data_IF_357112798202
#
_entry.id   IF_357112798202
#
_cell.length_a   1.000
_cell.length_b   1.000
_cell.length_c   1.000
_cell.angle_alpha   90.00
_cell.angle_beta   90.00
_cell.angle_gamma   90.00
#
_symmetry.space_group_name_H-M   'P 1'
#
loop_
_entity.id
_entity.type
_entity.pdbx_description
1 polymer ?
#
# COMPACT_ATOMS: atom_id res chain seq x y z
N UNK A 1 -37.56 -21.18 26.12
CA UNK A 1 -36.00 -20.12 26.10
C UNK A 1 -35.47 -19.87 24.33
N UNK A 2 -35.46 -20.98 23.97
CA UNK A 2 -34.32 -21.62 22.83
C UNK A 2 -35.59 -21.13 21.10
N UNK A 3 -36.68 -21.44 21.67
CA UNK A 3 -37.49 -20.17 20.31
C UNK A 3 -37.70 -18.93 19.90
N UNK A 4 -37.56 -18.11 21.20
CA UNK A 4 -37.14 -17.03 21.38
C UNK A 4 -35.90 -16.36 20.74
N UNK A 5 -34.80 -17.06 21.01
CA UNK A 5 -33.37 -16.94 20.30
C UNK A 5 -33.48 -17.08 18.68
N UNK A 6 -34.20 -18.24 18.39
CA UNK A 6 -34.04 -18.20 16.30
C UNK A 6 -35.32 -17.41 15.96
N UNK A 7 -36.28 -16.83 16.87
CA UNK A 7 -37.46 -15.84 16.16
C UNK A 7 -36.41 -14.14 16.15
N UNK A 8 -35.35 -13.79 17.25
CA UNK A 8 -34.63 -12.62 17.11
C UNK A 8 -33.37 -12.96 16.18
N UNK A 9 -32.69 -14.10 16.13
CA UNK A 9 -31.74 -14.43 15.08
C UNK A 9 -32.58 -14.28 13.27
N UNK A 10 -33.64 -14.44 13.33
CA UNK A 10 -34.50 -14.46 11.65
C UNK A 10 -34.72 -13.14 11.75
N UNK A 11 -34.97 -12.15 12.76
CA UNK A 11 -35.60 -10.87 12.67
C UNK A 11 -34.48 -10.06 12.40
N UNK A 12 -33.05 -10.24 12.80
CA UNK A 12 -31.93 -10.05 12.71
C UNK A 12 -31.17 -9.91 11.30
N UNK A 13 -31.45 -11.25 11.21
CA UNK A 13 -30.78 -11.54 9.35
C UNK A 13 -31.90 -10.97 8.23
N UNK A 14 -33.18 -10.88 8.50
CA UNK A 14 -34.19 -10.12 7.29
C UNK A 14 -33.60 -8.70 7.87
N UNK A 15 -33.42 -8.05 8.39
CA UNK A 15 -32.79 -6.61 8.70
C UNK A 15 -31.17 -6.20 8.32
N UNK A 16 -30.89 -7.19 8.22
CA UNK A 16 -29.05 -7.44 7.18
C UNK A 16 -29.96 -7.70 5.80
N UNK A 17 -30.12 -8.41 5.43
CA UNK A 17 -30.23 -8.60 4.17
C UNK A 17 -31.51 -7.42 3.02
N UNK A 18 -32.00 -6.69 4.06
CA UNK A 18 -32.81 -5.55 3.61
C UNK A 18 -31.76 -4.16 3.59
N UNK A 19 -30.99 -4.23 4.54
CA UNK A 19 -29.86 -3.15 3.79
C UNK A 19 -29.02 -3.41 3.57
N UNK A 20 -28.40 -4.65 2.96
CA UNK A 20 -27.57 -5.48 1.72
C UNK A 20 -28.58 -4.74 0.53
N UNK A 21 -29.94 -4.94 0.24
CA UNK A 21 -30.84 -4.49 -1.08
C UNK A 21 -30.75 -3.20 -0.86
N UNK A 22 -31.14 -2.69 -0.32
CA UNK A 22 -30.48 -1.08 -0.13
C UNK A 22 -29.19 -0.89 -1.03
N UNK A 23 -28.53 -1.34 -0.30
CA UNK A 23 -27.03 -0.21 -0.99
C UNK A 23 -26.70 -0.65 -2.38
N UNK A 24 -27.46 -1.98 -2.80
CA UNK A 24 -27.31 -2.74 -4.00
C UNK A 24 -28.11 -1.59 -5.04
N UNK A 25 -29.32 -1.70 -4.69
CA UNK A 25 -30.16 -0.47 -5.03
C UNK A 25 -29.50 1.23 -5.54
N UNK A 26 -28.89 1.31 -4.18
CA UNK A 26 -28.28 2.68 -4.25
C UNK A 26 -27.29 2.77 -5.22
N UNK A 27 -26.44 1.57 -5.14
CA UNK A 27 -25.02 1.89 -6.23
C UNK A 27 -25.55 1.75 -7.50
N UNK A 28 -26.40 0.69 -7.95
CA UNK A 28 -26.96 0.68 -9.46
C UNK A 28 -27.84 2.21 -9.64
N UNK A 29 -28.15 2.85 -8.75
CA UNK A 29 -28.79 3.98 -9.01
C UNK A 29 -27.60 5.31 -9.03
N UNK A 30 -26.61 4.81 -8.61
CA UNK A 30 -25.20 5.87 -8.96
C UNK A 30 -24.18 5.64 -10.13
N UNK A 31 -24.44 4.11 -10.29
CA UNK A 31 -24.04 4.02 -12.01
C UNK A 31 -24.60 4.61 -12.85
N UNK A 32 -25.74 4.82 -12.90
CA UNK A 32 -27.04 4.82 -14.28
C UNK A 32 -26.81 6.90 -14.29
N UNK A 33 -25.89 7.58 -13.53
CA UNK A 33 -25.87 9.06 -13.81
C UNK A 33 -24.54 9.94 -14.71
N UNK A 34 -24.59 10.68 -15.12
CA UNK A 34 -23.50 11.28 -15.94
C UNK A 34 -22.26 11.87 -15.10
N UNK A 35 -21.51 11.78 -15.36
CA UNK A 35 -20.27 11.76 -14.95
C UNK A 35 -20.08 12.63 -14.53
N UNK A 36 -20.20 13.56 -14.55
CA UNK A 36 -20.25 15.39 -14.27
C UNK A 36 -20.67 15.29 -13.09
N UNK A 37 -22.24 14.65 -12.28
CA UNK A 37 -22.69 14.74 -10.98
C UNK A 37 -22.07 13.79 -10.09
N UNK A 38 -21.41 12.86 -10.33
CA UNK A 38 -20.51 12.09 -10.08
C UNK A 38 -19.29 12.98 -9.10
N UNK A 39 -18.24 13.53 -10.27
CA UNK A 39 -17.33 14.58 -9.88
C UNK A 39 -17.64 15.30 -9.16
N UNK A 40 -18.59 16.20 -9.26
CA UNK A 40 -19.56 17.37 -8.03
C UNK A 40 -19.76 16.63 -6.68
N UNK A 41 -20.16 15.64 -6.33
CA UNK A 41 -20.13 14.94 -5.12
C UNK A 41 -19.14 14.03 -4.85
N UNK A 42 -18.09 13.80 -5.46
CA UNK A 42 -16.80 13.50 -5.18
C UNK A 42 -15.73 14.77 -4.56
N UNK A 43 -16.09 16.07 -5.51
CA UNK A 43 -15.30 17.38 -4.57
C UNK A 43 -16.13 17.51 -3.45
N UNK A 44 -17.35 17.82 -3.22
CA UNK A 44 -18.02 17.79 -1.81
C UNK A 44 -18.13 16.85 -1.10
N UNK A 45 -17.49 15.82 -1.24
CA UNK A 45 -17.13 15.21 0.27
C UNK A 45 -15.74 15.40 0.20
N UNK A 46 -14.31 15.59 -0.84
CA UNK A 46 -12.97 16.08 0.02
C UNK A 46 -12.84 16.55 1.17
N UNK A 47 -14.09 17.67 1.38
CA UNK A 47 -13.78 18.53 3.21
C UNK A 47 -14.53 17.26 4.08
N UNK A 48 -15.29 16.08 3.46
CA UNK A 48 -15.56 15.25 4.97
C UNK A 48 -14.17 14.26 5.11
N UNK A 49 -13.76 13.33 4.17
CA UNK A 49 -12.81 13.26 3.64
C UNK A 49 -11.77 13.57 4.83
N UNK A 50 -10.96 14.89 4.30
CA UNK A 50 -10.50 15.48 4.88
C UNK A 50 -10.41 15.40 6.44
N UNK A 51 -11.64 15.73 6.80
CA UNK A 51 -11.89 15.68 8.53
C UNK A 51 -11.77 14.13 9.07
N UNK A 52 -12.31 12.97 8.45
CA UNK A 52 -12.03 11.56 8.81
C UNK A 52 -10.69 11.25 8.87
N UNK A 53 -9.81 12.20 8.01
CA UNK A 53 -8.36 12.10 7.94
C UNK A 53 -7.83 12.74 9.08
N UNK A 54 -8.67 13.95 9.73
CA UNK A 54 -8.07 14.41 10.71
C UNK A 54 -8.29 13.49 11.88
N UNK A 55 -9.48 12.89 11.93
CA UNK A 55 -10.00 11.71 12.88
C UNK A 55 -9.39 10.79 13.18
N UNK A 56 -8.78 10.38 12.09
CA UNK A 56 -7.63 9.04 11.88
C UNK A 56 -6.48 9.19 12.73
N UNK A 57 -6.26 10.85 12.40
CA UNK A 57 -4.85 11.74 12.69
C UNK A 57 -4.91 11.67 14.14
N UNK A 58 -5.92 11.97 15.36
CA UNK A 58 -6.46 11.70 16.53
C UNK A 58 -6.09 10.19 17.31
N UNK A 59 -5.39 9.55 16.01
CA UNK A 59 -5.17 7.76 16.80
C UNK A 59 -3.45 8.42 17.61
N UNK A 60 -3.59 9.11 17.82
CA UNK A 60 -2.06 9.51 18.82
C UNK A 60 -1.92 8.35 20.06
N UNK A 61 -2.59 7.24 19.74
CA UNK A 61 -3.57 6.19 21.11
C UNK A 61 -1.97 5.34 21.45
N UNK A 62 -1.09 4.83 20.52
CA UNK A 62 -0.67 3.32 20.61
C UNK A 62 0.98 3.88 21.53
N UNK A 63 1.47 4.79 20.79
CA UNK A 63 2.97 5.34 21.23
C UNK A 63 3.11 5.95 22.44
N UNK A 64 1.71 6.63 22.20
CA UNK A 64 1.10 7.86 23.65
C UNK A 64 0.86 6.81 24.87
N UNK A 65 0.19 5.80 25.00
CA UNK A 65 -0.31 4.65 25.95
C UNK A 65 1.21 4.20 26.34
N UNK A 66 1.79 3.45 26.07
CA UNK A 66 2.68 3.34 26.13
C UNK A 66 3.92 4.18 26.70
N UNK A 67 4.19 5.01 26.27
CA UNK A 67 4.90 5.92 27.03
C UNK A 67 4.53 6.70 28.18
N UNK A 68 3.22 6.55 28.37
CA UNK A 68 2.62 6.93 29.84
C UNK A 68 3.06 5.94 30.72
N UNK A 69 2.33 4.65 30.70
CA UNK A 69 2.75 3.49 30.82
C UNK A 69 4.44 3.31 31.47
N UNK A 70 5.14 3.60 30.36
CA UNK A 70 6.49 3.52 30.86
C UNK A 70 7.35 4.58 31.53
N UNK A 71 6.88 5.91 31.53
CA UNK A 71 7.27 6.76 32.33
C UNK A 71 6.55 6.98 33.71
N UNK A 72 5.79 6.38 33.89
CA UNK A 72 5.20 6.47 35.10
C UNK A 72 6.11 5.29 36.00
N UNK A 73 6.70 4.82 35.34
CA UNK A 73 7.46 3.02 36.13
C UNK A 73 8.58 3.92 35.89
N UNK A 74 9.28 4.49 35.22
CA UNK A 74 10.87 5.09 35.74
C UNK A 74 10.95 6.53 36.37
N UNK A 75 9.41 6.90 36.84
CA UNK A 75 10.02 8.13 37.85
C UNK A 75 10.28 7.44 39.65
N UNK A 76 9.95 5.91 39.44
CA UNK A 76 9.75 5.00 40.50
C UNK A 76 11.20 4.27 40.98
N UNK A 77 11.50 4.27 39.98
CA UNK A 77 13.21 3.44 40.09
C UNK A 77 14.28 3.17 38.67
N UNK A 78 15.24 2.89 38.90
CA UNK A 78 16.19 2.62 37.86
C UNK A 78 15.38 0.98 37.15
N UNK A 79 15.68 1.33 35.63
CA UNK A 79 14.57 0.63 35.01
C UNK A 79 15.40 -0.83 34.92
N UNK A 80 14.74 -1.92 35.34
CA UNK A 80 15.24 -3.09 34.93
C UNK A 80 14.52 -4.04 33.85
N UNK A 81 15.38 -4.95 33.11
CA UNK A 81 14.01 -5.36 32.43
C UNK A 81 13.35 -6.23 33.45
N UNK A 82 12.63 -6.65 34.33
CA UNK A 82 11.73 -7.32 34.99
C UNK A 82 10.69 -5.83 34.96
N UNK A 83 11.28 -4.79 35.30
CA UNK A 83 10.04 -3.55 35.33
C UNK A 83 9.56 -3.53 34.09
N UNK A 84 10.40 -3.30 32.64
CA UNK A 84 9.91 -3.05 31.53
C UNK A 84 9.35 -4.11 30.48
N UNK A 85 9.36 -5.48 30.87
CA UNK A 85 9.47 -6.62 29.89
C UNK A 85 8.12 -6.94 30.16
N UNK A 86 6.83 -6.86 30.73
CA UNK A 86 5.44 -7.14 31.00
C UNK A 86 5.26 -5.68 30.03
N UNK A 87 5.78 -4.55 30.20
CA UNK A 87 4.85 -3.30 29.61
C UNK A 87 5.34 -3.21 28.28
N UNK A 88 6.31 -4.22 27.57
CA UNK A 88 6.75 -3.88 26.43
C UNK A 88 6.17 -4.95 25.94
N UNK A 89 5.64 -5.85 26.54
CA UNK A 89 4.93 -6.93 25.89
C UNK A 89 3.29 -6.73 25.45
N UNK A 90 2.76 -5.62 26.47
CA UNK A 90 1.56 -5.28 26.05
C UNK A 90 1.29 -4.35 25.17
N UNK A 91 2.77 -3.41 24.94
CA UNK A 91 3.05 -2.86 23.38
C UNK A 91 3.05 -3.71 21.95
N UNK A 92 3.58 -5.00 22.38
CA UNK A 92 4.10 -5.37 21.25
C UNK A 92 2.56 -6.41 20.93
N UNK A 93 1.61 -6.55 21.40
CA UNK A 93 0.18 -6.92 21.80
C UNK A 93 -0.69 -5.53 21.14
N UNK A 94 0.05 -4.44 21.60
CA UNK A 94 -0.70 -2.82 20.72
C UNK A 94 -0.49 -2.92 19.22
N UNK A 95 1.05 -3.08 19.21
CA UNK A 95 1.22 -3.34 17.24
C UNK A 95 1.28 -4.27 16.69
N UNK A 96 0.50 -5.46 17.77
CA UNK A 96 -0.20 -6.39 16.56
C UNK A 96 -1.38 -6.21 16.02
N UNK A 97 -1.92 -5.68 17.23
CA UNK A 97 -3.57 -4.87 16.80
C UNK A 97 -3.60 -4.01 15.81
N UNK A 98 -2.52 -3.14 15.82
CA UNK A 98 -2.66 -1.91 14.45
C UNK A 98 -1.57 -2.56 13.50
N UNK A 99 -2.07 -3.86 12.79
CA UNK A 99 -1.43 -4.65 11.27
C UNK A 99 0.14 -4.60 11.88
N UNK A 100 0.73 -4.37 12.54
CA UNK A 100 2.44 -4.83 12.13
C UNK A 100 2.64 -6.63 12.67
N UNK A 101 3.25 -6.86 11.76
CA UNK A 101 4.11 -8.06 11.40
C UNK A 101 4.19 -8.59 13.06
N UNK A 102 4.40 -10.00 13.53
CA UNK A 102 4.17 -9.84 14.54
C UNK A 102 6.52 -9.60 14.88
N UNK A 103 7.21 -10.28 13.71
CA UNK A 103 8.92 -10.29 13.77
C UNK A 103 9.05 -9.03 13.61
N UNK A 104 8.36 -8.01 13.50
CA UNK A 104 8.77 -6.22 13.35
C UNK A 104 8.18 -6.13 14.83
N UNK A 105 7.26 -6.32 15.55
CA UNK A 105 6.79 -5.99 16.78
C UNK A 105 7.58 -6.29 17.64
N UNK A 106 7.85 -7.81 17.63
CA UNK A 106 9.06 -8.70 18.57
C UNK A 106 10.25 -7.73 18.75
N UNK A 107 10.83 -7.63 17.45
CA UNK A 107 11.70 -6.68 16.87
C UNK A 107 12.08 -4.89 18.25
N UNK A 108 10.49 -4.54 17.59
CA UNK A 108 10.95 -3.28 18.48
C UNK A 108 10.73 -3.82 19.61
N UNK A 109 9.76 -4.45 20.44
CA UNK A 109 10.03 -5.02 21.45
C UNK A 109 11.76 -5.12 22.07
N UNK A 110 12.31 -6.14 21.50
CA UNK A 110 13.46 -6.51 21.75
C UNK A 110 14.50 -5.35 22.04
N UNK A 111 14.51 -4.65 20.89
CA UNK A 111 15.34 -3.48 20.89
C UNK A 111 15.29 -2.48 21.37
N UNK A 112 13.85 -2.41 22.21
CA UNK A 112 13.65 -1.49 23.12
C UNK A 112 14.02 -1.76 24.45
N UNK A 113 13.77 -2.98 24.97
CA UNK A 113 14.68 -3.71 26.08
C UNK A 113 16.34 -3.44 25.98
N UNK A 114 16.42 -3.71 25.39
CA UNK A 114 18.34 -3.79 24.90
C UNK A 114 18.61 -2.08 25.08
N UNK A 115 17.57 -1.40 24.62
CA UNK A 115 18.22 0.32 25.00
C UNK A 115 17.63 0.94 26.20
N UNK A 116 16.78 0.42 27.18
CA UNK A 116 16.36 0.76 28.26
C UNK A 116 16.47 0.38 29.62
N UNK A 117 17.00 -1.26 29.58
CA UNK A 117 17.40 -1.73 30.84
C UNK A 117 19.07 -1.53 31.63
N UNK A 118 19.19 -1.31 32.49
CA UNK A 118 19.83 -0.57 33.27
C UNK A 118 20.17 0.62 33.01
N UNK A 119 19.79 1.62 32.32
CA UNK A 119 19.49 3.04 31.93
C UNK A 119 18.88 3.87 33.03
N UNK A 120 19.96 4.54 33.57
CA UNK A 120 19.66 6.06 34.90
C UNK A 120 19.32 7.08 33.79
N UNK A 121 17.81 7.07 34.10
CA UNK A 121 17.03 7.97 33.57
C UNK A 121 16.83 9.45 34.24
N UNK A 122 17.26 10.72 34.07
CA UNK A 122 16.86 11.63 34.91
C UNK A 122 15.61 12.00 34.85
N UNK A 123 15.35 12.47 35.76
CA UNK A 123 13.89 12.91 36.62
C UNK A 123 13.72 14.10 35.34
N UNK A 124 12.06 13.92 34.72
CA UNK A 124 12.03 14.77 33.50
C UNK A 124 12.18 14.66 32.43
N UNK A 125 13.34 13.25 32.12
CA UNK A 125 13.94 12.99 30.48
C UNK A 125 12.97 11.82 30.42
N UNK A 126 12.37 11.36 31.12
CA UNK A 126 11.84 9.65 30.91
C UNK A 126 10.91 9.29 29.52
N UNK A 127 10.37 10.31 29.04
CA UNK A 127 9.79 10.91 27.80
C UNK A 127 10.39 10.71 26.87
N UNK A 128 11.59 11.59 26.90
CA UNK A 128 12.63 11.66 25.48
C UNK A 128 13.42 10.45 25.47
N UNK A 129 14.05 9.63 26.69
CA UNK A 129 14.49 8.31 26.66
C UNK A 129 13.67 7.48 25.76
N UNK A 130 12.20 7.17 25.61
CA UNK A 130 11.51 6.48 25.44
C UNK A 130 11.02 6.26 24.00
N UNK A 131 10.95 7.73 24.05
CA UNK A 131 10.33 8.12 22.43
C UNK A 131 12.11 7.79 21.45
N UNK A 132 13.16 8.31 21.49
CA UNK A 132 14.69 8.12 21.28
C UNK A 132 15.25 6.47 21.00
N UNK A 133 14.64 5.45 21.90
CA UNK A 133 14.74 4.23 21.48
C UNK A 133 13.81 3.78 20.49
N UNK A 134 12.57 4.27 20.41
CA UNK A 134 11.50 4.06 19.45
C UNK A 134 12.05 4.38 17.88
N UNK A 135 12.04 5.41 17.95
CA UNK A 135 12.78 6.23 17.10
C UNK A 135 14.03 5.67 15.82
N UNK A 136 15.00 4.86 17.06
CA UNK A 136 16.57 4.55 16.63
C UNK A 136 15.79 2.87 16.35
N UNK A 137 15.14 2.22 16.64
CA UNK A 137 14.48 0.81 16.28
C UNK A 137 13.34 1.09 15.40
N UNK A 138 12.87 1.95 15.09
CA UNK A 138 11.83 2.31 13.82
C UNK A 138 13.04 2.86 12.32
N UNK A 139 13.84 3.54 12.93
CA UNK A 139 14.59 4.01 11.90
C UNK A 139 15.92 2.77 11.47
N UNK A 140 16.27 1.85 12.56
CA UNK A 140 16.85 0.56 11.34
C UNK A 140 16.05 -0.43 11.03
N UNK A 141 14.70 -0.66 11.14
CA UNK A 141 13.99 -1.39 10.50
C UNK A 141 13.23 -0.61 9.23
N UNK A 142 13.57 0.68 8.79
CA UNK A 142 13.09 1.51 8.09
C UNK A 142 14.53 1.91 7.65
N UNK A 143 15.54 1.42 7.23
CA UNK A 143 17.06 1.38 7.19
C UNK A 143 16.99 0.73 5.23
N UNK A 144 15.84 1.31 4.29
CA UNK A 144 15.84 0.80 3.35
C UNK A 144 17.01 1.29 1.83
N UNK A 145 17.74 0.48 1.38
CA UNK A 145 18.69 1.36 0.27
C UNK A 145 17.91 2.05 -0.95
N UNK A 146 18.24 3.36 -0.86
CA UNK A 146 17.53 4.67 -1.33
C UNK A 146 17.78 3.96 -2.75
N UNK A 147 16.35 4.24 -3.60
CA UNK A 147 16.65 4.27 -4.81
C UNK A 147 16.96 5.86 -5.41
N UNK A 148 17.92 5.64 -6.59
CA UNK A 148 17.89 7.13 -7.54
C UNK A 148 17.54 6.92 -8.54
N UNK A 149 16.08 6.83 -8.82
CA UNK A 149 15.36 6.39 -10.09
C UNK A 149 15.82 7.65 -11.08
N UNK A 150 15.68 8.77 -11.02
CA UNK A 150 16.33 9.79 -11.81
C UNK A 150 18.15 9.27 -12.68
N UNK A 151 18.93 9.27 -11.54
CA UNK A 151 19.72 8.37 -11.51
C UNK A 151 20.08 7.54 -12.67
N UNK A 152 19.43 6.58 -12.46
CA UNK A 152 19.55 5.27 -13.05
C UNK A 152 18.83 4.93 -14.95
N UNK A 153 17.70 6.02 -14.52
CA UNK A 153 17.35 6.39 -15.72
C UNK A 153 17.78 7.12 -17.04
N UNK A 154 18.80 7.86 -16.05
CA UNK A 154 20.06 8.88 -17.23
C UNK A 154 20.80 7.77 -17.32
N UNK A 155 21.37 6.54 -16.92
CA UNK A 155 22.19 6.05 -17.11
C UNK A 155 21.61 5.00 -18.73
N UNK A 156 20.78 4.97 -18.52
CA UNK A 156 19.97 3.58 -19.50
C UNK A 156 18.73 3.92 -19.94
N UNK A 157 18.97 3.97 -21.43
CA UNK A 157 17.38 4.87 -21.86
C UNK A 157 17.46 3.20 -23.26
N UNK A 158 16.05 2.75 -23.51
CA UNK A 158 14.58 3.24 -22.11
C UNK A 158 14.84 2.52 -20.92
N UNK A 159 14.59 2.71 -19.88
CA UNK A 159 14.49 2.30 -18.49
C UNK A 159 13.49 1.97 -18.00
N UNK A 160 13.27 0.05 -18.49
CA UNK A 160 11.93 -1.05 -18.12
C UNK A 160 11.80 -0.92 -16.46
N UNK A 161 10.25 -0.17 -15.92
CA UNK A 161 9.87 -0.44 -15.00
C UNK A 161 8.52 -1.37 -15.34
N UNK A 162 8.32 -2.75 -14.20
CA UNK A 162 7.52 -3.62 -14.47
C UNK A 162 7.13 -3.29 -13.40
N UNK A 163 5.36 -3.21 -13.02
CA UNK A 163 5.17 -3.06 -12.14
C UNK A 163 4.32 -4.85 -11.45
N UNK A 164 4.17 -5.23 -10.49
CA UNK A 164 3.71 -6.26 -10.05
C UNK A 164 2.77 -6.48 -8.30
N UNK A 165 1.75 -7.49 -8.41
CA UNK A 165 1.17 -6.58 -7.14
C UNK A 165 -0.71 -7.51 -7.57
N UNK A 166 -1.43 -7.49 -6.35
CA UNK A 166 -2.63 -8.46 -6.47
C UNK A 166 -4.02 -7.46 -7.12
N UNK A 167 -4.76 -7.57 -7.54
CA UNK A 167 -5.90 -6.97 -7.71
C UNK A 167 -6.41 -6.50 -6.94
N UNK A 168 -6.73 -4.90 -7.21
CA UNK A 168 -7.36 -3.95 -6.43
C UNK A 168 -6.30 -2.96 -5.55
N UNK A 169 -4.67 -3.73 -5.52
CA UNK A 169 -3.52 -3.45 -5.23
C UNK A 169 -2.86 -1.65 -5.27
N UNK A 170 -4.06 -1.37 -6.72
CA UNK A 170 -3.77 0.18 -6.95
C UNK A 170 -2.05 0.74 -7.99
N UNK A 171 -2.51 -0.93 -9.05
CA UNK A 171 -1.00 -1.06 -9.78
C UNK A 171 -0.96 0.37 -10.92
N UNK A 172 -2.37 -0.28 -11.22
CA UNK A 172 -2.36 0.85 -12.97
C UNK A 172 -2.42 2.48 -12.85
N UNK A 173 -3.45 3.03 -11.35
CA UNK A 173 -3.41 3.62 -10.58
C UNK A 173 -1.59 4.60 -10.65
N UNK A 174 -0.58 3.72 -9.76
CA UNK A 174 0.20 3.80 -9.40
C UNK A 174 1.35 3.99 -10.55
N UNK A 175 0.89 3.49 -11.52
CA UNK A 175 1.57 3.27 -12.93
C UNK A 175 1.48 4.73 -13.45
N UNK A 176 0.04 5.52 -13.51
CA UNK A 176 0.15 6.78 -14.14
C UNK A 176 0.66 7.86 -13.15
N UNK A 177 0.60 7.68 -11.99
CA UNK A 177 1.47 8.72 -11.03
C UNK A 177 2.68 8.84 -11.40
N UNK A 178 3.41 7.70 -11.29
CA UNK A 178 4.45 7.20 -11.41
C UNK A 178 4.89 8.21 -12.86
N UNK A 179 4.53 7.94 -13.71
CA UNK A 179 4.57 8.27 -14.97
C UNK A 179 4.71 9.63 -15.77
N UNK A 180 3.31 10.39 -14.76
CA UNK A 180 3.30 11.83 -14.79
C UNK A 180 4.80 12.19 -13.40
N UNK A 181 5.11 11.63 -12.50
CA UNK A 181 5.92 12.26 -11.60
C UNK A 181 7.25 12.42 -12.78
N UNK A 182 7.60 11.36 -13.42
CA UNK A 182 8.63 11.33 -14.01
C UNK A 182 8.67 12.75 -15.38
N UNK A 183 7.57 12.85 -15.85
CA UNK A 183 7.04 13.44 -16.71
C UNK A 183 7.11 14.71 -16.47
N UNK A 184 6.83 15.35 -15.60
CA UNK A 184 6.94 16.20 -14.44
C UNK A 184 8.41 16.62 -14.59
N UNK A 185 9.50 15.72 -14.32
CA UNK A 185 10.73 16.10 -14.56
C UNK A 185 11.41 15.77 -15.76
N UNK A 186 10.59 16.08 -16.78
CA UNK A 186 11.21 16.15 -17.95
C UNK A 186 11.28 15.05 -18.49
N UNK A 187 10.93 13.69 -18.04
CA UNK A 187 11.34 12.55 -18.63
C UNK A 187 9.96 12.12 -19.43
N UNK A 188 10.44 11.31 -20.86
CA UNK A 188 9.85 10.96 -21.44
C UNK A 188 9.22 9.37 -21.37
N UNK A 189 7.64 9.22 -21.14
CA UNK A 189 7.26 7.90 -20.64
C UNK A 189 6.35 7.65 -21.97
N UNK A 190 6.34 5.95 -22.10
CA UNK A 190 5.49 5.38 -22.31
C UNK A 190 4.64 3.86 -21.68
N UNK A 191 3.24 3.65 -21.73
CA UNK A 191 3.15 2.87 -20.88
C UNK A 191 2.55 1.54 -21.77
N UNK A 192 3.32 0.19 -20.96
CA UNK A 192 2.52 -1.01 -21.56
C UNK A 192 1.54 -1.72 -20.93
N UNK A 193 0.73 -2.03 -21.76
CA UNK A 193 -0.44 -2.73 -21.26
C UNK A 193 -0.35 -3.92 -21.43
N UNK A 194 0.20 -4.49 -20.29
CA UNK A 194 0.57 -6.14 -20.05
C UNK A 194 -0.68 -6.95 -19.39
N UNK A 195 -1.02 -6.23 -18.49
CA UNK A 195 -2.56 -6.78 -17.92
C UNK A 195 -3.37 -7.58 -19.23
N UNK A 196 -3.25 -8.46 -20.11
CA UNK A 196 -4.16 -8.59 -21.26
C UNK A 196 -4.98 -9.75 -20.79
N UNK A 197 -5.27 -9.88 -19.48
CA UNK A 197 -6.28 -10.86 -19.18
C UNK A 197 -7.88 -10.19 -18.94
N UNK A 198 -7.80 -8.69 -18.69
CA UNK A 198 -8.68 -7.67 -18.51
C UNK A 198 -8.98 -7.07 -19.29
N UNK A 199 -10.09 -6.36 -20.24
CA UNK A 199 -10.05 -5.52 -21.38
C UNK A 199 -10.07 -4.67 -20.75
N UNK A 200 -10.98 -4.36 -19.41
CA UNK A 200 -11.42 -2.86 -19.17
C UNK A 200 -9.92 -2.93 -17.97
N UNK A 201 -8.72 -3.60 -17.98
CA UNK A 201 -8.00 -3.09 -17.50
C UNK A 201 -6.87 -2.43 -18.31
N UNK A 202 -6.65 -2.51 -19.52
CA UNK A 202 -6.61 -2.05 -20.55
C UNK A 202 -6.69 -0.57 -21.12
N UNK A 203 -8.71 -0.47 -20.98
CA UNK A 203 -8.59 0.72 -20.96
C UNK A 203 -8.60 1.79 -20.38
N UNK A 204 -8.67 1.34 -18.92
CA UNK A 204 -8.30 1.72 -17.55
C UNK A 204 -7.20 2.32 -17.61
N UNK A 205 -5.92 1.96 -18.44
CA UNK A 205 -4.56 2.38 -18.51
C UNK A 205 -4.29 3.38 -19.55
N UNK A 206 -5.41 2.92 -20.49
CA UNK A 206 -5.54 3.90 -21.57
C UNK A 206 -6.04 5.31 -21.33
N UNK A 207 -7.01 5.51 -20.66
CA UNK A 207 -7.84 6.52 -19.91
C UNK A 207 -6.75 7.40 -18.94
N UNK A 208 -6.08 7.07 -18.64
CA UNK A 208 -5.00 7.12 -17.25
C UNK A 208 -3.99 8.12 -18.29
N UNK A 209 -3.28 6.91 -18.95
CA UNK A 209 -2.02 8.00 -20.09
C UNK A 209 -2.96 8.97 -21.07
N UNK A 210 -3.98 8.94 -21.50
CA UNK A 210 -4.82 10.28 -22.46
C UNK A 210 -4.35 11.10 -20.92
N UNK A 211 -5.21 11.36 -20.19
CA UNK A 211 -5.29 12.46 -18.51
C UNK A 211 -3.65 13.02 -18.78
N UNK A 212 -2.77 12.40 -18.55
CA UNK A 212 -1.15 12.69 -18.25
C UNK A 212 -0.27 12.66 -19.85
N UNK A 213 -1.21 12.71 -21.47
CA UNK A 213 -0.76 12.75 -22.51
C UNK A 213 0.61 11.89 -22.41
N UNK A 214 0.12 10.57 -22.31
CA UNK A 214 1.57 9.59 -22.70
C UNK A 214 0.91 8.25 -23.04
N UNK A 215 1.60 8.02 -24.10
CA UNK A 215 1.66 6.88 -25.21
C UNK A 215 1.43 5.18 -24.86
N UNK A 216 0.04 4.96 -24.87
CA UNK A 216 0.49 3.10 -24.72
C UNK A 216 0.14 2.51 -25.18
N UNK A 217 1.01 1.15 -25.56
CA UNK A 217 1.27 0.13 -26.36
C UNK A 217 0.63 -0.73 -25.58
N UNK A 218 -0.37 -1.49 -26.81
CA UNK A 218 -1.04 -2.78 -26.49
C UNK A 218 -1.17 -3.50 -27.28
N UNK A 219 -2.23 -4.90 -27.11
CA UNK A 219 -1.87 -5.80 -28.05
C UNK A 219 -3.85 -6.09 -28.01
N UNK A 220 -3.94 -7.22 -28.31
CA UNK A 220 -5.70 -7.38 -28.45
C UNK A 220 -5.53 -8.33 -26.93
N UNK A 221 -6.61 -8.24 -26.74
CA UNK A 221 -7.47 -9.17 -25.03
C UNK A 221 -6.65 -10.81 -25.47
N UNK A 222 -6.45 -10.73 -24.26
CA UNK A 222 -5.75 -12.27 -24.17
C UNK A 222 -4.25 -12.20 -25.27
N UNK A 223 -3.38 -11.35 -25.33
CA UNK A 223 -2.25 -11.56 -26.24
C UNK A 223 -1.22 -11.72 -24.87
N UNK A 224 -0.27 -12.23 -25.05
CA UNK A 224 1.13 -12.31 -24.23
C UNK A 224 1.32 -11.30 -23.56
N UNK A 225 1.35 -11.16 -22.32
CA UNK A 225 2.17 -9.88 -21.91
C UNK A 225 3.18 -9.87 -21.95
N UNK A 226 4.32 -10.84 -22.03
CA UNK A 226 5.67 -10.38 -22.51
C UNK A 226 6.04 -10.27 -24.19
N UNK A 227 5.06 -10.29 -25.04
CA UNK A 227 5.16 -9.41 -25.78
C UNK A 227 5.00 -7.98 -26.01
N UNK A 228 3.86 -7.66 -25.37
CA UNK A 228 3.50 -6.26 -25.24
C UNK A 228 4.07 -6.04 -24.37
N UNK A 229 5.09 -5.54 -23.62
CA UNK A 229 6.10 -5.46 -23.01
C UNK A 229 7.70 -5.16 -23.61
N UNK A 230 7.26 -6.22 -24.89
CA UNK A 230 8.77 -5.80 -25.76
C UNK A 230 8.57 -5.06 -26.78
N UNK A 231 7.20 -5.24 -27.39
CA UNK A 231 7.01 -4.06 -28.13
C UNK A 231 7.04 -2.58 -27.68
N UNK A 232 6.61 -2.50 -26.44
CA UNK A 232 6.72 -1.45 -25.81
C UNK A 232 8.48 -0.68 -25.91
N UNK A 233 9.23 -1.63 -25.20
CA UNK A 233 10.44 -1.34 -25.17
C UNK A 233 11.06 -1.34 -26.42
N UNK A 234 10.41 -1.52 -27.41
CA UNK A 234 11.33 -1.44 -29.02
C UNK A 234 10.37 -0.43 -29.31
N UNK A 235 9.19 0.39 -29.39
CA UNK A 235 8.48 1.49 -29.27
C UNK A 235 9.54 2.49 -28.22
N UNK A 236 9.58 2.77 -27.79
CA UNK A 236 11.07 2.86 -26.82
C UNK A 236 12.16 3.50 -27.16
N UNK A 237 13.04 2.43 -27.52
CA UNK A 237 13.91 2.61 -28.00
C UNK A 237 13.84 3.06 -29.38
N UNK A 238 12.95 3.03 -30.59
CA UNK A 238 12.85 3.79 -31.79
C UNK A 238 12.76 5.29 -31.61
N UNK A 239 11.72 5.65 -30.47
CA UNK A 239 11.36 6.84 -30.57
C UNK A 239 12.15 7.97 -29.67
N UNK A 240 13.66 7.10 -28.81
CA UNK A 240 14.46 7.80 -28.09
C UNK A 240 13.31 7.65 -26.85
N UNK A 241 12.62 7.18 -26.21
CA UNK A 241 11.77 7.43 -24.82
C UNK A 241 12.57 7.21 -23.96
N UNK A 242 12.29 7.82 -22.91
CA UNK A 242 13.44 7.77 -21.56
C UNK A 242 13.33 6.11 -20.83
N UNK A 243 11.30 6.19 -20.39
CA UNK A 243 11.15 5.17 -19.83
C UNK A 243 9.70 4.62 -19.88
N UNK A 244 10.01 2.90 -20.07
CA UNK A 244 8.73 2.71 -20.44
C UNK A 244 8.01 1.77 -18.87
N UNK A 245 6.99 1.80 -18.49
CA UNK A 245 5.69 1.72 -17.37
C UNK A 245 4.89 0.75 -18.20
N UNK A 246 5.34 -0.93 -17.30
CA UNK A 246 4.54 -1.43 -17.74
C UNK A 246 3.60 -2.42 -16.72
N UNK A 247 2.51 -2.54 -17.07
CA UNK A 247 1.39 -3.01 -15.81
C UNK A 247 1.70 -4.55 -16.65
N UNK A 248 0.86 -5.45 -15.20
CA UNK A 248 0.98 -6.70 -15.56
C UNK A 248 -0.79 -7.12 -14.63
N UNK A 249 -0.96 -8.41 -15.34
CA UNK A 249 -2.27 -8.80 -14.45
C UNK A 249 -1.85 -9.15 -12.56
N UNK A 250 -2.92 -8.98 -12.17
CA UNK A 250 -2.54 -9.09 -10.60
C UNK A 250 -3.92 -9.93 -10.16
N UNK A 251 -3.41 -11.53 -10.37
CA UNK A 251 -3.62 -12.38 -9.55
C UNK A 251 -3.26 -13.00 -8.15
N UNK A 252 -3.88 -13.92 -7.83
CA UNK A 252 -3.40 -14.46 -6.25
C UNK A 252 -1.87 -14.95 -6.91
N UNK A 253 -1.12 -14.63 -5.76
CA UNK A 253 0.54 -15.64 -5.80
C UNK A 253 0.26 -17.60 -6.05
N UNK A 254 -0.50 -17.93 -5.75
CA UNK A 254 -1.13 -19.01 -5.38
C UNK A 254 -1.68 -19.84 -6.80
N UNK A 255 -1.17 -18.80 -8.38
CA UNK A 255 -2.01 -19.26 -9.28
C UNK A 255 -0.85 -19.65 -9.79
N UNK A 256 -0.44 -20.58 -10.23
CA UNK A 256 0.67 -21.54 -10.42
C UNK A 256 0.48 -20.50 -12.25
N UNK A 257 -0.03 -20.92 -12.90
CA UNK A 257 0.08 -20.09 -14.19
C UNK A 257 0.29 -18.61 -14.60
N UNK A 258 0.07 -18.05 -13.85
CA UNK A 258 0.16 -16.24 -13.11
C UNK A 258 1.34 -16.52 -13.07
N UNK A 259 2.29 -16.96 -12.33
CA UNK A 259 3.46 -16.85 -11.61
C UNK A 259 4.75 -17.62 -12.99
N UNK A 260 3.87 -18.56 -13.92
CA UNK A 260 5.02 -18.58 -14.79
C UNK A 260 4.89 -17.75 -16.28
N UNK A 261 3.91 -17.02 -15.76
CA UNK A 261 3.31 -15.62 -16.75
C UNK A 261 4.10 -14.83 -16.62
N UNK A 262 4.57 -14.25 -15.04
CA UNK A 262 5.29 -13.62 -14.60
C UNK A 262 6.41 -13.18 -14.69
N UNK A 263 7.49 -14.97 -14.33
CA UNK A 263 8.45 -15.24 -14.62
C UNK A 263 8.87 -14.73 -16.49
N UNK A 264 8.00 -15.16 -16.90
CA UNK A 264 7.85 -15.07 -18.54
C UNK A 264 8.67 -13.67 -18.74
N UNK A 265 7.70 -12.73 -18.63
CA UNK A 265 7.60 -11.20 -18.58
C UNK A 265 8.97 -11.05 -17.89
N UNK A 266 9.65 -11.36 -16.71
CA UNK A 266 10.96 -10.97 -16.38
C UNK A 266 11.83 -11.72 -17.35
N UNK A 267 11.95 -12.93 -17.85
CA UNK A 267 12.81 -13.63 -18.62
C UNK A 267 13.00 -12.75 -20.15
N UNK A 268 12.09 -12.89 -20.26
CA UNK A 268 11.82 -12.19 -21.71
C UNK A 268 12.50 -10.78 -21.48
N UNK A 269 12.00 -9.71 -20.99
CA UNK A 269 12.18 -8.27 -20.85
C UNK A 269 13.42 -7.78 -20.12
N UNK A 270 13.82 -8.72 -19.24
CA UNK A 270 14.62 -8.10 -18.26
C UNK A 270 14.78 -6.93 -17.39
N UNK A 271 13.51 -6.89 -16.77
CA UNK A 271 13.58 -5.03 -16.46
C UNK A 271 14.42 -4.62 -15.20
N UNK A 272 14.95 -3.50 -15.85
CA UNK A 272 15.62 -2.66 -14.99
C UNK A 272 15.11 -2.27 -13.32
N UNK A 273 13.76 -2.64 -13.53
CA UNK A 273 13.17 -1.75 -11.78
C UNK A 273 11.73 -2.58 -11.96
N UNK A 274 11.62 -3.86 -10.88
CA UNK A 274 10.52 -4.57 -10.13
C UNK A 274 9.86 -3.80 -9.06
N UNK A 275 8.55 -3.37 -9.10
CA UNK A 275 8.02 -2.92 -8.49
C UNK A 275 7.02 -3.74 -7.77
N UNK A 276 6.69 -4.15 -6.74
CA UNK A 276 5.76 -4.56 -6.13
C UNK A 276 4.92 -3.91 -5.35
N UNK A 277 3.36 -3.40 -5.99
CA UNK A 277 2.23 -2.73 -5.78
C UNK A 277 1.51 -3.33 -4.54
N UNK A 278 1.31 -2.84 -3.30
CA UNK A 278 0.58 -3.60 -2.40
C UNK A 278 -0.23 -2.67 -1.60
N UNK A 279 -1.37 -2.74 -0.91
CA UNK A 279 -2.18 -2.09 -0.61
C UNK A 279 -1.93 -2.13 1.15
N UNK A 280 -1.81 -1.05 1.61
CA UNK A 280 -1.81 -0.82 3.15
C UNK A 280 -2.64 -1.16 3.76
N UNK A 281 -4.33 -1.33 3.46
CA UNK A 281 -5.30 -1.79 4.24
C UNK A 281 -5.30 -3.62 4.24
N UNK A 282 -4.76 -4.72 3.61
CA UNK A 282 -4.29 -5.62 3.72
C UNK A 282 -2.96 -6.29 4.81
N UNK A 283 -2.94 -5.31 5.24
CA UNK A 283 -2.21 -5.55 6.93
C UNK A 283 -1.15 -6.91 6.58
N UNK A 284 -1.19 -7.89 7.30
CA UNK A 284 0.23 -8.79 7.51
C UNK A 284 -0.16 -9.70 6.30
N UNK A 285 -1.35 -9.33 5.18
CA UNK A 285 -0.99 -10.19 3.98
C UNK A 285 -0.08 -9.66 2.98
N UNK A 286 0.24 -8.63 3.39
CA UNK A 286 0.76 -7.83 2.23
C UNK A 286 2.31 -8.48 2.12
#
# INVERSE_FOLDING_TARGET
>A
MFDFLKKKFKEIAERIAGKQREIEEEKEKVLKRPESIIEERIEEKIPEIKEEVKEIRKDKSLFSKLKEKIVKKVLEKKLTREDIEPLLTNFEVDLLEADVAYEVANKIKEDLIKELDGKEVKRGKEKEVVIEAIRKSLEEILDLPKIDLEGEIKKKKPYLIVFFGFNGSGKTTTIAKIAKFLMDKGFSCVLAAGDTFRAASIEQLEEHAKRIGAPVIKQKYGADPAAVIFDAKKYAEARKIDVVLADTAGRSYTNENLMEELKKIVRVNKPDLKVLVIDSLTGNDA
#
